data_IF_718608691257
#
_entry.id   IF_718608691257
#
_cell.length_a   1.000
_cell.length_b   1.000
_cell.length_c   1.000
_cell.angle_alpha   90.00
_cell.angle_beta   90.00
_cell.angle_gamma   90.00
#
_symmetry.space_group_name_H-M   'P 1'
#
loop_
_entity.id
_entity.type
_entity.pdbx_description
1 polymer ?
#
# COMPACT_ATOMS: atom_id res chain seq x y z
N UNK A 1 29.07 -39.54 -22.92
CA UNK A 1 28.33 -40.72 -21.86
C UNK A 1 29.18 -40.73 -20.52
N UNK A 2 28.28 -40.47 -19.19
CA UNK A 2 28.76 -40.50 -18.00
C UNK A 2 29.76 -40.39 -17.30
N UNK A 3 29.91 -39.00 -16.68
CA UNK A 3 28.97 -39.01 -14.89
C UNK A 3 29.67 -39.76 -14.14
N UNK A 4 30.18 -39.18 -13.23
CA UNK A 4 30.14 -39.03 -11.73
C UNK A 4 30.92 -38.15 -10.86
N UNK A 5 30.33 -37.16 -10.34
CA UNK A 5 30.11 -37.30 -8.99
C UNK A 5 31.02 -37.31 -7.79
N UNK A 6 31.57 -35.56 -7.18
CA UNK A 6 32.39 -35.69 -5.97
C UNK A 6 31.45 -34.54 -5.19
N UNK A 7 31.17 -35.65 -4.11
CA UNK A 7 30.74 -34.70 -2.95
C UNK A 7 31.90 -34.20 -2.19
N UNK A 8 31.78 -33.30 -1.47
CA UNK A 8 32.49 -33.10 -0.40
C UNK A 8 31.74 -32.06 0.67
N UNK A 9 31.29 -31.94 1.73
CA UNK A 9 31.63 -32.47 3.14
C UNK A 9 30.86 -31.53 4.00
N UNK A 10 30.02 -32.36 5.24
CA UNK A 10 29.06 -31.72 6.03
C UNK A 10 30.45 -31.93 7.34
N UNK A 11 30.53 -30.35 7.80
CA UNK A 11 31.71 -29.88 9.06
C UNK A 11 30.30 -29.15 10.36
N UNK A 12 30.46 -30.70 11.11
CA UNK A 12 29.85 -30.51 12.64
C UNK A 12 31.00 -29.34 13.09
N UNK A 13 30.22 -28.23 13.77
CA UNK A 13 31.48 -27.72 15.15
C UNK A 13 30.87 -26.77 16.15
N UNK A 14 29.79 -27.36 17.06
CA UNK A 14 29.44 -26.84 18.24
C UNK A 14 30.62 -26.09 18.74
N UNK A 15 30.61 -24.55 18.65
CA UNK A 15 31.05 -23.93 19.43
C UNK A 15 29.94 -22.91 19.75
N UNK A 16 29.46 -22.56 21.40
CA UNK A 16 28.59 -21.36 21.58
C UNK A 16 29.59 -20.55 22.17
N UNK A 17 29.51 -19.19 21.73
CA UNK A 17 29.50 -18.03 22.71
C UNK A 17 28.90 -17.56 23.11
N UNK A 18 28.45 -17.43 24.63
CA UNK A 18 27.28 -16.46 25.57
C UNK A 18 28.12 -15.29 25.19
N UNK A 19 27.44 -14.49 24.37
CA UNK A 19 27.23 -12.72 24.81
C UNK A 19 25.79 -12.22 24.54
N UNK A 20 25.71 -11.83 26.12
CA UNK A 20 24.56 -10.91 26.41
C UNK A 20 24.62 -9.69 25.86
N UNK A 21 24.14 -9.07 24.98
CA UNK A 21 24.38 -7.50 24.59
C UNK A 21 22.79 -7.02 23.97
N UNK A 22 22.36 -6.21 25.18
CA UNK A 22 21.36 -5.10 25.53
C UNK A 22 20.84 -4.77 24.48
N UNK A 23 19.77 -4.64 25.05
CA UNK A 23 18.07 -3.95 23.46
C UNK A 23 18.03 -2.35 24.08
N UNK A 24 19.34 -2.03 23.28
CA UNK A 24 19.24 -0.40 23.37
C UNK A 24 20.09 0.16 21.99
N UNK A 25 18.97 -0.38 21.26
CA UNK A 25 19.54 0.25 19.64
C UNK A 25 19.03 0.42 18.53
N UNK A 26 17.81 0.65 18.51
CA UNK A 26 17.32 1.08 17.30
C UNK A 26 16.43 2.33 17.69
N UNK A 27 16.98 3.73 17.64
CA UNK A 27 15.76 5.04 17.63
C UNK A 27 16.43 5.53 16.11
N UNK A 28 15.88 5.67 14.95
CA UNK A 28 16.08 6.21 13.90
C UNK A 28 16.83 7.51 13.80
N UNK A 29 18.10 8.32 13.72
CA UNK A 29 17.58 9.89 13.39
C UNK A 29 17.02 10.52 12.99
N UNK A 30 15.51 10.67 12.95
CA UNK A 30 15.07 11.55 11.64
C UNK A 30 14.88 12.98 12.60
N UNK A 31 15.66 13.93 13.12
CA UNK A 31 15.71 15.32 13.86
C UNK A 31 17.14 15.65 14.37
N UNK A 32 17.47 15.55 12.96
CA UNK A 32 18.53 17.26 12.73
C UNK A 32 18.64 17.34 11.66
N UNK A 33 17.61 17.98 10.34
CA UNK A 33 17.83 18.73 9.07
C UNK A 33 16.26 19.69 9.46
N UNK A 34 16.13 20.43 10.12
CA UNK A 34 15.65 21.99 10.01
C UNK A 34 15.65 22.71 11.17
N UNK A 35 16.94 23.10 11.71
CA UNK A 35 17.50 23.99 12.83
C UNK A 35 18.69 25.05 12.21
N UNK A 36 18.04 25.63 11.32
CA UNK A 36 17.94 27.40 10.84
C UNK A 36 17.13 28.00 10.21
N UNK A 37 16.72 28.76 10.45
CA UNK A 37 15.52 29.77 10.89
C UNK A 37 14.31 29.79 10.94
N UNK A 38 14.43 29.98 12.79
CA UNK A 38 13.13 31.62 13.05
C UNK A 38 13.21 31.14 14.56
N UNK A 39 13.41 32.37 15.50
CA UNK A 39 13.38 31.98 16.89
C UNK A 39 11.99 32.70 17.18
N UNK A 40 11.64 32.50 18.46
CA UNK A 40 10.13 33.01 19.04
C UNK A 40 8.91 32.30 19.26
N UNK A 41 8.50 31.50 19.81
CA UNK A 41 7.32 31.72 20.80
C UNK A 41 5.72 31.56 20.19
N UNK A 42 5.59 29.94 20.06
CA UNK A 42 3.91 29.72 20.50
C UNK A 42 4.03 27.97 19.75
N UNK A 43 3.42 27.35 20.67
CA UNK A 43 2.87 25.75 20.40
C UNK A 43 1.92 25.79 19.63
N UNK A 44 2.45 25.89 18.15
CA UNK A 44 1.29 25.67 16.96
C UNK A 44 2.07 24.53 16.06
N UNK A 45 3.65 24.61 15.89
CA UNK A 45 3.96 23.68 14.47
C UNK A 45 3.62 22.21 14.63
N UNK A 46 3.53 21.69 15.89
CA UNK A 46 4.15 20.26 15.95
C UNK A 46 2.98 19.44 15.87
N UNK A 47 1.66 19.99 15.43
CA UNK A 47 0.30 19.77 15.07
C UNK A 47 0.38 18.92 13.13
N UNK A 48 0.79 20.29 13.31
CA UNK A 48 0.65 20.29 11.46
C UNK A 48 1.68 19.00 11.01
N UNK A 49 2.90 18.90 12.00
CA UNK A 49 4.02 18.03 11.41
C UNK A 49 3.82 16.69 11.25
N UNK A 50 2.87 16.01 12.23
CA UNK A 50 2.25 14.71 12.49
C UNK A 50 0.94 14.27 11.82
N UNK A 51 0.43 15.60 11.48
CA UNK A 51 -0.68 15.40 10.21
C UNK A 51 -0.03 15.09 9.16
N UNK A 52 0.48 16.20 8.39
CA UNK A 52 1.53 16.05 7.28
C UNK A 52 2.02 14.67 7.35
N UNK A 53 2.63 14.06 7.98
CA UNK A 53 3.09 12.83 7.76
C UNK A 53 2.49 11.13 8.17
N UNK A 54 0.66 11.50 8.98
CA UNK A 54 0.01 10.43 8.59
C UNK A 54 -0.55 10.62 6.88
N UNK A 55 -0.79 11.42 6.27
CA UNK A 55 -1.39 12.37 5.19
C UNK A 55 -0.55 11.43 4.02
N UNK A 56 0.86 11.59 4.17
CA UNK A 56 1.85 10.86 3.26
C UNK A 56 1.72 9.64 3.37
N UNK A 57 1.92 9.20 4.62
CA UNK A 57 2.00 7.63 5.06
C UNK A 57 0.82 6.89 4.61
N UNK A 58 -0.47 7.53 4.27
CA UNK A 58 -1.97 7.39 3.97
C UNK A 58 -2.32 7.20 2.64
N UNK A 59 -1.31 8.21 1.66
CA UNK A 59 -1.14 8.29 0.53
C UNK A 59 -0.50 6.93 -0.42
N UNK A 60 0.90 6.51 0.20
CA UNK A 60 1.35 5.52 0.16
C UNK A 60 0.94 4.28 0.30
N UNK A 61 0.68 3.75 1.34
CA UNK A 61 -0.54 2.80 1.69
C UNK A 61 -2.36 2.81 1.21
N UNK A 62 -2.91 3.84 0.83
CA UNK A 62 -4.18 3.76 -0.09
C UNK A 62 -4.11 3.46 -1.57
N UNK A 63 -2.39 3.97 -2.15
CA UNK A 63 -2.22 3.56 -3.34
C UNK A 63 -1.88 1.96 -3.90
N UNK A 64 -1.33 1.74 -2.74
CA UNK A 64 -1.44 -0.20 -3.15
C UNK A 64 -2.60 -0.77 -2.16
N UNK A 65 -3.28 -0.10 -1.80
CA UNK A 65 -4.85 -1.06 -1.22
C UNK A 65 -5.67 -0.70 -2.47
N UNK A 66 -5.49 0.39 -3.63
CA UNK A 66 -6.03 0.32 -4.43
C UNK A 66 -6.14 -0.31 -5.77
N UNK A 67 -5.16 -0.56 -5.74
CA UNK A 67 -4.67 -1.67 -7.05
C UNK A 67 -4.58 -3.54 -6.79
N UNK A 68 -5.31 -4.02 -5.67
CA UNK A 68 -5.58 -5.02 -5.50
C UNK A 68 -7.42 -5.51 -5.41
N UNK A 69 -7.96 -4.15 -6.36
CA UNK A 69 -9.31 -4.59 -5.74
C UNK A 69 -10.00 -5.14 -7.50
N UNK A 70 -10.05 -6.49 -7.45
CA UNK A 70 -11.16 -6.89 -7.90
C UNK A 70 -10.88 -9.12 -7.87
N UNK A 71 -11.93 -9.39 -7.08
CA UNK A 71 -12.96 -9.77 -6.96
C UNK A 71 -13.76 -11.20 -5.66
N UNK A 72 -14.85 -11.37 -5.55
CA UNK A 72 -15.89 -11.70 -4.41
C UNK A 72 -16.77 -10.78 -3.70
N UNK A 73 -17.99 -10.98 -3.38
CA UNK A 73 -18.76 -9.73 -3.17
C UNK A 73 -19.41 -10.24 -1.41
N UNK A 74 -19.53 -11.40 -1.69
CA UNK A 74 -20.39 -11.91 -0.18
C UNK A 74 -19.26 -12.35 0.80
N UNK A 75 -18.11 -12.39 1.05
CA UNK A 75 -17.26 -12.08 1.71
C UNK A 75 -16.71 -10.61 2.44
N UNK A 76 -16.81 -10.25 1.31
CA UNK A 76 -16.31 -8.38 1.80
C UNK A 76 -17.44 -8.10 2.63
N UNK A 77 -18.98 -8.53 2.32
CA UNK A 77 -19.93 -8.08 3.36
C UNK A 77 -19.38 -7.84 4.85
N UNK A 78 -19.18 -9.24 5.29
CA UNK A 78 -18.79 -9.39 6.59
C UNK A 78 -17.45 -8.73 7.40
N UNK A 79 -16.79 -8.87 7.08
CA UNK A 79 -15.57 -8.21 7.03
C UNK A 79 -15.39 -6.29 6.84
N UNK A 80 -15.87 -5.74 5.55
CA UNK A 80 -16.16 -4.66 5.35
C UNK A 80 -17.24 -3.96 6.50
N UNK A 81 -18.23 -5.14 6.98
CA UNK A 81 -18.94 -4.55 7.75
C UNK A 81 -18.87 -4.17 9.18
N UNK A 82 -17.30 -5.43 9.75
CA UNK A 82 -16.75 -4.77 11.26
C UNK A 82 -15.88 -3.23 10.78
N UNK A 83 -15.15 -3.53 10.07
CA UNK A 83 -14.26 -2.30 9.69
C UNK A 83 -14.91 -0.95 8.77
N UNK A 84 -16.01 -1.24 8.73
CA UNK A 84 -16.77 0.10 8.12
C UNK A 84 -17.36 0.65 9.48
N UNK A 85 -18.32 -0.36 10.43
CA UNK A 85 -18.67 0.28 11.99
C UNK A 85 -17.59 0.46 12.81
N UNK A 86 -16.42 0.07 12.49
CA UNK A 86 -14.99 0.88 13.37
C UNK A 86 -14.89 2.15 12.72
N UNK A 87 -14.41 2.57 11.06
CA UNK A 87 -14.36 3.64 10.50
C UNK A 87 -15.65 4.57 10.48
N UNK A 88 -16.47 3.74 10.78
CA UNK A 88 -17.87 4.56 10.87
C UNK A 88 -17.99 5.58 12.37
N UNK A 89 -17.43 4.61 13.31
CA UNK A 89 -17.75 5.15 14.28
C UNK A 89 -16.43 6.71 15.05
N UNK A 90 -15.11 6.12 14.32
CA UNK A 90 -14.40 7.24 14.19
C UNK A 90 -14.34 8.59 13.06
N UNK A 91 -15.38 8.33 12.15
CA UNK A 91 -16.35 9.49 11.30
C UNK A 91 -17.19 10.13 12.28
N UNK A 92 -17.65 9.32 12.91
CA UNK A 92 -19.24 10.13 13.61
C UNK A 92 -18.04 11.02 14.77
N UNK A 93 -17.12 10.05 15.78
CA UNK A 93 -16.32 10.86 16.41
C UNK A 93 -16.06 12.24 15.92
N UNK A 94 -15.25 12.24 14.77
CA UNK A 94 -14.16 12.91 14.05
C UNK A 94 -15.73 14.07 14.01
N UNK A 95 -16.48 13.86 13.07
CA UNK A 95 -17.81 14.86 13.06
C UNK A 95 -18.14 15.53 14.15
N UNK A 96 -18.28 15.18 15.60
CA UNK A 96 -18.85 15.69 16.55
C UNK A 96 -17.50 16.49 16.94
N UNK A 97 -16.56 16.39 16.62
CA UNK A 97 -15.17 17.83 17.16
C UNK A 97 -15.54 18.64 16.05
N UNK A 98 -15.31 18.03 14.90
CA UNK A 98 -15.99 19.50 13.91
C UNK A 98 -16.89 20.36 13.82
N UNK A 99 -18.22 19.67 14.81
CA UNK A 99 -19.12 20.38 15.05
C UNK A 99 -18.76 21.08 16.06
N UNK A 100 -18.11 20.98 17.40
CA UNK A 100 -17.29 21.79 18.60
C UNK A 100 -16.69 22.69 18.45
N UNK A 101 -15.80 22.54 17.21
CA UNK A 101 -14.79 23.40 16.61
C UNK A 101 -15.41 24.63 15.72
N UNK A 102 -16.49 24.17 15.39
CA UNK A 102 -17.40 25.09 14.48
C UNK A 102 -18.02 26.11 15.17
N UNK A 103 -19.02 25.25 16.16
CA UNK A 103 -19.41 25.96 17.42
C UNK A 103 -18.32 27.02 18.05
N UNK A 104 -16.93 26.58 18.88
CA UNK A 104 -16.39 27.36 19.50
C UNK A 104 -15.85 28.78 18.53
N UNK A 105 -15.92 28.12 17.00
CA UNK A 105 -15.01 29.29 16.52
C UNK A 105 -16.48 30.55 16.33
N UNK A 106 -17.84 29.57 16.27
CA UNK A 106 -18.80 31.13 16.25
C UNK A 106 -18.60 31.75 17.32
N UNK A 107 -18.85 31.27 18.82
CA UNK A 107 -18.86 32.06 20.04
C UNK A 107 -17.51 32.57 20.28
N UNK A 108 -16.49 31.94 19.94
CA UNK A 108 -15.41 32.93 19.93
C UNK A 108 -15.57 34.25 18.90
N UNK A 109 -16.08 34.40 17.43
CA UNK A 109 -16.42 35.58 16.95
C UNK A 109 -17.62 36.42 17.57
N UNK A 110 -18.31 35.81 18.13
CA UNK A 110 -19.31 36.54 19.13
C UNK A 110 -19.07 37.25 20.47
N UNK A 111 -18.17 36.80 21.13
CA UNK A 111 -17.64 37.22 21.90
C UNK A 111 -16.34 38.81 21.75
N UNK A 112 -15.56 38.34 20.60
CA UNK A 112 -15.31 39.25 19.46
C UNK A 112 -15.61 40.64 19.04
N UNK A 113 -16.84 40.39 18.47
CA UNK A 113 -17.40 40.87 18.34
C UNK A 113 -18.34 41.91 19.31
N UNK A 114 -19.08 41.41 20.54
CA UNK A 114 -19.37 42.13 21.24
C UNK A 114 -18.57 42.69 22.12
N UNK A 115 -17.09 42.39 22.50
CA UNK A 115 -15.96 43.55 22.88
C UNK A 115 -15.12 44.76 22.08
N UNK A 116 -15.50 43.90 20.86
CA UNK A 116 -15.51 45.36 19.92
C UNK A 116 -16.68 46.46 19.71
N UNK A 117 -17.93 45.58 19.68
CA UNK A 117 -18.95 46.54 19.62
C UNK A 117 -19.08 48.08 20.85
N UNK A 118 -18.43 47.04 21.77
CA UNK A 118 -18.30 48.05 23.19
C UNK A 118 -17.02 49.38 23.12
N UNK A 119 -16.15 48.55 22.48
CA UNK A 119 -14.83 49.24 22.44
C UNK A 119 -15.66 50.92 21.07
N UNK A 120 -16.16 50.28 20.20
CA UNK A 120 -16.25 51.37 19.12
C UNK A 120 -17.88 52.35 19.85
N UNK A 121 -18.27 51.22 20.47
CA UNK A 121 -19.44 52.57 21.55
C UNK A 121 -18.87 53.44 22.02
N UNK A 122 -17.59 53.06 22.67
CA UNK A 122 -16.67 53.89 24.11
C UNK A 122 -15.91 55.33 22.86
N UNK A 123 -15.44 54.77 21.79
CA UNK A 123 -14.82 55.80 20.91
C UNK A 123 -15.43 56.31 20.17
N UNK A 124 -16.55 55.81 20.13
CA UNK A 124 -17.38 57.29 19.74
C UNK A 124 -17.99 58.46 20.26
N UNK A 125 -18.24 57.65 21.72
CA UNK A 125 -18.61 58.73 22.96
C UNK A 125 -17.51 59.71 23.19
N UNK A 126 -16.33 58.98 23.02
CA UNK A 126 -14.74 59.93 22.91
C UNK A 126 -14.78 60.69 21.93
N UNK A 127 -14.97 60.72 20.61
CA UNK A 127 -14.93 61.73 19.54
C UNK A 127 -15.72 62.45 19.72
N UNK A 128 -17.46 62.06 19.73
CA UNK A 128 -18.49 62.61 20.07
C UNK A 128 -18.38 64.22 20.48
N UNK A 129 -17.62 64.17 21.89
CA UNK A 129 -17.46 64.67 23.02
C UNK A 129 -16.58 66.18 22.70
N UNK A 130 -16.17 66.31 21.40
CA UNK A 130 -15.56 67.02 20.78
C UNK A 130 -16.16 69.05 20.85
N UNK A 131 -17.24 69.19 21.46
CA UNK A 131 -17.91 70.36 21.67
C UNK A 131 -17.02 71.03 22.92
N UNK A 132 -16.94 72.42 22.51
CA UNK A 132 -16.12 73.10 23.35
C UNK A 132 -16.34 73.87 24.55
N UNK A 133 -17.27 73.32 25.24
CA UNK A 133 -18.25 74.18 26.02
C UNK A 133 -18.31 73.03 27.71
N UNK A 134 -18.31 71.97 27.37
CA UNK A 134 -18.37 71.40 28.38
C UNK A 134 -17.15 70.51 28.58
N UNK A 135 -16.77 69.97 29.91
CA UNK A 135 -15.42 69.50 30.82
C UNK A 135 -15.98 67.88 30.26
N UNK A 136 -15.28 66.99 29.33
CA UNK A 136 -15.95 65.43 29.51
C UNK A 136 -15.36 64.86 30.35
N UNK A 137 -16.11 64.55 31.06
CA UNK A 137 -15.35 62.99 32.10
C UNK A 137 -15.13 62.04 31.78
N UNK A 138 -13.84 62.06 30.64
CA UNK A 138 -13.26 60.43 30.01
C UNK A 138 -13.26 59.51 31.17
N UNK A 139 -12.75 59.65 32.44
CA UNK A 139 -12.63 58.84 33.02
C UNK A 139 -13.62 57.91 33.34
N UNK A 140 -14.98 58.94 33.53
CA UNK A 140 -16.40 58.34 33.88
C UNK A 140 -16.87 57.16 32.51
N UNK A 141 -16.76 57.58 31.15
CA UNK A 141 -16.66 56.64 30.19
C UNK A 141 -15.49 55.91 30.04
N UNK A 142 -14.16 55.55 30.46
CA UNK A 142 -13.34 54.27 30.64
C UNK A 142 -13.94 53.17 31.65
N UNK A 143 -14.40 54.17 32.85
CA UNK A 143 -14.76 53.20 33.93
C UNK A 143 -15.77 52.45 33.35
N UNK A 144 -17.11 52.95 33.25
CA UNK A 144 -18.03 52.23 32.18
C UNK A 144 -17.80 51.46 30.86
N UNK A 145 -16.85 51.41 30.48
CA UNK A 145 -15.97 50.52 29.30
C UNK A 145 -15.39 49.36 30.48
N UNK A 146 -14.90 49.64 31.17
CA UNK A 146 -14.23 48.66 32.26
C UNK A 146 -15.25 47.97 32.56
N UNK A 147 -16.59 48.60 33.79
CA UNK A 147 -17.81 47.88 33.81
C UNK A 147 -18.30 46.45 33.01
N UNK A 148 -17.96 47.02 31.57
CA UNK A 148 -19.46 46.60 30.44
C UNK A 148 -18.56 45.00 30.39
N UNK A 149 -16.66 45.73 29.77
CA UNK A 149 -15.52 44.70 29.94
C UNK A 149 -16.01 43.67 31.03
N UNK A 150 -15.67 43.99 32.09
CA UNK A 150 -15.53 42.91 33.19
C UNK A 150 -16.92 42.22 33.21
N UNK A 151 -18.51 42.93 32.92
CA UNK A 151 -19.38 42.42 32.98
C UNK A 151 -20.06 41.19 31.80
N UNK A 152 -18.80 41.37 30.93
CA UNK A 152 -18.73 40.07 29.69
C UNK A 152 -18.01 39.14 29.74
N UNK A 153 -16.96 39.44 30.68
CA UNK A 153 -16.15 37.83 30.85
C UNK A 153 -15.93 37.54 29.93
N UNK A 154 -14.70 38.01 28.85
CA UNK A 154 -15.02 37.51 27.67
C UNK A 154 -13.90 36.17 27.67
N UNK A 155 -12.79 36.48 28.35
CA UNK A 155 -11.45 35.31 28.65
C UNK A 155 -12.37 33.93 28.90
N UNK A 156 -13.43 33.77 30.54
CA UNK A 156 -14.04 32.73 30.51
C UNK A 156 -15.11 32.42 29.29
N UNK A 157 -15.78 33.02 29.02
CA UNK A 157 -16.65 32.61 27.93
C UNK A 157 -15.77 31.97 26.59
N UNK A 158 -14.53 32.17 26.36
CA UNK A 158 -13.74 31.59 25.37
C UNK A 158 -13.19 30.46 26.10
N UNK A 159 -12.53 30.19 27.34
CA UNK A 159 -11.97 29.60 28.00
C UNK A 159 -12.90 28.07 28.27
N UNK A 160 -14.47 28.75 28.45
CA UNK A 160 -15.23 27.20 28.47
C UNK A 160 -15.64 26.76 26.80
N UNK A 161 -16.03 27.19 25.70
CA UNK A 161 -15.74 27.21 25.04
C UNK A 161 -14.83 26.04 24.04
N UNK A 162 -13.21 26.30 24.78
CA UNK A 162 -12.22 25.63 24.42
C UNK A 162 -11.86 24.43 25.37
N UNK A 163 -12.37 24.41 26.27
CA UNK A 163 -12.63 23.40 27.39
C UNK A 163 -13.46 22.17 26.78
N UNK A 164 -14.50 22.78 26.55
CA UNK A 164 -15.24 21.77 25.33
C UNK A 164 -14.51 21.24 24.29
N UNK A 165 -14.08 21.84 23.69
CA UNK A 165 -13.26 21.66 22.42
C UNK A 165 -12.41 20.77 22.55
N UNK A 166 -11.41 21.01 23.64
CA UNK A 166 -10.39 20.06 24.17
C UNK A 166 -10.46 18.46 24.69
N UNK A 167 -12.04 18.76 25.31
CA UNK A 167 -12.52 17.72 25.95
C UNK A 167 -12.69 16.32 24.68
N UNK A 168 -13.04 17.17 23.81
CA UNK A 168 -13.35 16.23 22.83
C UNK A 168 -12.51 15.75 21.78
N UNK A 169 -11.64 16.61 21.54
CA UNK A 169 -10.42 16.18 20.86
C UNK A 169 -9.73 15.38 21.60
N UNK A 170 -9.27 15.30 22.98
CA UNK A 170 -8.80 14.74 23.42
C UNK A 170 -9.61 12.97 23.28
N UNK A 171 -10.83 12.98 23.58
CA UNK A 171 -11.47 11.97 23.54
C UNK A 171 -11.42 11.22 22.29
N UNK A 172 -11.70 12.00 21.18
CA UNK A 172 -11.03 11.73 19.67
C UNK A 172 -9.61 10.71 19.73
N UNK A 173 -8.69 11.43 20.45
CA UNK A 173 -7.32 10.76 20.19
C UNK A 173 -7.25 9.68 20.81
N UNK A 174 -7.75 9.39 22.07
CA UNK A 174 -8.16 8.33 22.76
C UNK A 174 -9.10 6.94 21.98
N UNK A 175 -9.79 7.76 21.15
CA UNK A 175 -10.35 6.77 20.42
C UNK A 175 -9.55 6.10 19.15
N UNK A 176 -8.93 7.24 18.59
CA UNK A 176 -7.66 7.03 17.08
C UNK A 176 -6.67 5.71 17.83
N UNK A 177 -6.30 5.66 18.81
CA UNK A 177 -5.25 5.53 19.94
C UNK A 177 -5.43 3.84 19.59
N UNK A 178 -6.85 3.58 20.50
CA UNK A 178 -7.33 2.45 20.24
C UNK A 178 -7.68 1.29 19.06
N UNK A 179 -8.13 2.38 17.83
CA UNK A 179 -8.53 1.76 17.12
C UNK A 179 -7.23 1.77 15.73
N UNK A 180 -6.32 2.44 16.22
CA UNK A 180 -5.11 2.36 15.20
C UNK A 180 -3.76 2.01 15.56
N UNK A 181 -3.74 1.70 16.73
CA UNK A 181 -2.46 1.40 17.96
C UNK A 181 -2.84 0.02 18.56
N UNK A 182 -3.54 -1.17 18.13
CA UNK A 182 -3.50 -2.02 19.27
C UNK A 182 -1.92 -2.70 19.18
N UNK A 183 -2.12 -3.44 20.59
CA UNK A 183 -0.34 -3.47 21.18
C UNK A 183 -0.27 -5.27 20.56
N UNK A 184 0.35 -4.97 19.37
CA UNK A 184 0.89 -5.73 18.36
C UNK A 184 1.58 -6.72 18.63
N UNK A 185 2.21 -6.66 19.55
CA UNK A 185 3.34 -7.52 20.15
C UNK A 185 2.79 -8.49 20.97
N UNK A 186 1.54 -8.75 21.28
CA UNK A 186 0.65 -10.10 21.76
C UNK A 186 0.46 -10.98 20.61
N UNK A 187 0.32 -10.38 19.74
CA UNK A 187 0.34 -11.34 18.69
C UNK A 187 1.06 -12.04 18.12
N UNK A 188 2.83 -11.38 18.91
CA UNK A 188 3.73 -11.79 18.24
C UNK A 188 4.10 -13.42 18.33
N UNK A 189 4.51 -14.21 17.79
CA UNK A 189 5.16 -15.37 18.29
C UNK A 189 6.75 -15.19 17.70
N UNK A 190 7.46 -16.24 18.58
CA UNK A 190 8.42 -16.28 18.27
C UNK A 190 9.16 -17.06 16.92
N UNK A 191 8.61 -16.68 15.87
CA UNK A 191 8.92 -17.15 14.41
C UNK A 191 10.43 -16.90 13.77
N UNK A 192 11.69 -17.72 13.57
CA UNK A 192 12.54 -17.89 13.32
C UNK A 192 12.31 -17.39 11.88
N UNK A 193 13.30 -15.98 11.78
CA UNK A 193 13.23 -15.60 10.25
C UNK A 193 14.36 -16.05 10.09
N UNK A 194 14.47 -15.76 8.17
CA UNK A 194 15.80 -15.99 7.76
C UNK A 194 15.92 -14.60 7.53
N UNK A 195 16.50 -14.07 8.12
CA UNK A 195 17.43 -12.84 8.37
C UNK A 195 18.39 -12.39 7.05
N UNK A 196 18.72 -13.28 6.13
CA UNK A 196 19.50 -13.10 5.09
C UNK A 196 18.23 -12.85 3.93
N UNK A 197 16.80 -13.95 3.94
CA UNK A 197 16.03 -13.79 3.19
C UNK A 197 15.06 -12.28 3.44
N UNK A 198 15.32 -11.81 4.59
CA UNK A 198 14.52 -10.49 4.78
C UNK A 198 15.34 -9.61 4.77
N UNK A 199 16.48 -9.62 4.55
CA UNK A 199 17.49 -8.17 4.39
C UNK A 199 17.15 -8.37 2.73
N UNK A 200 17.51 -8.89 1.71
CA UNK A 200 17.52 -9.00 0.72
C UNK A 200 15.76 -8.40 -0.01
N UNK A 201 14.42 -9.29 0.86
CA UNK A 201 13.68 -8.77 0.43
C UNK A 201 13.11 -7.41 0.27
N UNK A 202 13.46 -6.84 1.36
CA UNK A 202 13.54 -5.40 1.84
C UNK A 202 14.63 -4.58 1.09
N UNK A 203 15.49 -4.69 0.82
CA UNK A 203 16.17 -3.87 -0.15
C UNK A 203 15.96 -4.09 -1.77
N UNK A 204 15.80 -5.31 -1.93
CA UNK A 204 14.70 -5.37 -3.61
C UNK A 204 13.55 -4.89 -3.27
N UNK A 205 12.43 -4.66 -2.57
CA UNK A 205 11.60 -3.70 -2.63
C UNK A 205 11.87 -2.15 -2.66
N UNK A 206 12.98 -1.33 -2.09
CA UNK A 206 13.80 -0.38 -2.53
C UNK A 206 14.33 -0.40 -3.91
N UNK A 207 15.17 -1.37 -4.06
CA UNK A 207 15.58 -1.10 -6.17
C UNK A 207 13.68 -1.05 -6.71
N UNK A 208 12.98 -1.83 -6.37
CA UNK A 208 11.64 -1.51 -6.98
C UNK A 208 10.97 0.22 -6.77
N UNK A 209 11.12 -0.16 -6.05
CA UNK A 209 10.73 1.64 -5.75
C UNK A 209 11.70 3.00 -6.22
N UNK A 210 12.90 2.60 -6.69
CA UNK A 210 13.95 3.41 -7.42
C UNK A 210 14.47 4.17 -6.14
N UNK A 211 14.54 3.65 -5.08
CA UNK A 211 15.11 4.19 -3.89
C UNK A 211 16.61 2.99 -3.21
N UNK A 212 17.88 3.37 -4.71
CA UNK A 212 18.76 2.69 -4.59
C UNK A 212 19.53 2.79 -3.22
N UNK A 213 19.92 3.76 -3.06
CA UNK A 213 20.74 4.27 -2.06
C UNK A 213 20.44 3.55 -0.68
N UNK A 214 19.13 3.16 -0.51
CA UNK A 214 18.61 2.90 0.88
C UNK A 214 18.81 1.10 0.61
N UNK A 215 18.77 0.79 -0.66
CA UNK A 215 18.35 -1.14 -0.50
C UNK A 215 20.39 -1.19 -0.54
N UNK A 216 21.40 -0.40 -0.94
CA UNK A 216 23.02 -0.08 -1.04
C UNK A 216 22.62 -0.13 0.64
N UNK A 217 22.51 0.91 1.37
CA UNK A 217 23.03 0.60 2.63
C UNK A 217 22.41 -0.16 3.76
N UNK A 218 21.07 -1.14 3.12
CA UNK A 218 20.54 -2.29 3.63
C UNK A 218 21.70 -3.80 3.43
N UNK A 219 22.39 -3.42 2.22
CA UNK A 219 23.12 -4.69 2.15
C UNK A 219 23.91 -4.49 2.24
N UNK A 220 24.93 -3.38 2.67
CA UNK A 220 26.27 -2.88 2.98
C UNK A 220 26.66 -3.17 4.34
N UNK A 221 25.19 -2.83 5.14
CA UNK A 221 24.81 -3.27 6.82
C UNK A 221 24.93 -4.42 6.82
N UNK A 222 23.86 -5.24 5.81
CA UNK A 222 23.85 -6.85 6.65
C UNK A 222 25.14 -7.41 6.11
N UNK A 223 26.15 -6.85 5.22
CA UNK A 223 27.51 -8.12 4.26
C UNK A 223 27.06 -9.07 3.50
N UNK A 224 25.90 -8.51 2.51
CA UNK A 224 25.10 -9.63 1.55
C UNK A 224 25.08 -9.07 0.38
N UNK A 225 26.41 -9.15 -0.72
CA UNK A 225 26.40 -9.28 -1.73
C UNK A 225 25.49 -9.28 -2.53
N UNK A 226 24.88 -10.37 -2.55
CA UNK A 226 23.98 -11.06 -3.60
C UNK A 226 22.84 -10.56 -4.61
N UNK A 227 22.38 -9.68 -3.58
CA UNK A 227 21.00 -8.40 -4.22
C UNK A 227 21.11 -7.83 -5.18
N UNK A 228 22.87 -7.38 -6.21
CA UNK A 228 23.29 -6.36 -6.42
C UNK A 228 23.03 -6.83 -8.52
N UNK A 229 22.23 -8.51 -8.85
CA UNK A 229 21.69 -8.77 -9.97
C UNK A 229 20.88 -8.05 -10.51
N UNK A 230 19.82 -8.44 -9.62
CA UNK A 230 18.49 -7.41 -9.55
C UNK A 230 18.41 -6.03 -9.45
N UNK A 231 19.27 -5.05 -8.60
CA UNK A 231 19.53 -4.25 -9.13
C UNK A 231 19.84 -3.62 -10.16
N UNK A 232 20.65 -3.84 -11.09
CA UNK A 232 20.66 -3.41 -11.96
C UNK A 232 20.03 -3.61 -12.72
N UNK A 233 18.91 -4.32 -13.28
CA UNK A 233 18.05 -4.69 -14.08
C UNK A 233 16.80 -3.25 -13.60
N UNK A 234 16.45 -3.23 -12.32
CA UNK A 234 15.68 -2.13 -11.92
C UNK A 234 16.10 -0.64 -12.08
N UNK A 235 17.31 -0.77 -12.02
CA UNK A 235 18.58 0.95 -12.56
C UNK A 235 17.87 1.02 -13.86
N UNK A 236 17.60 0.02 -14.92
CA UNK A 236 17.50 0.52 -16.08
C UNK A 236 15.64 0.45 -16.50
N UNK A 237 14.87 -0.38 -15.74
CA UNK A 237 13.61 -0.27 -15.73
C UNK A 237 13.39 1.23 -15.52
N UNK A 238 13.91 2.21 -14.27
CA UNK A 238 13.60 3.35 -13.96
C UNK A 238 13.97 4.59 -14.56
N UNK A 239 15.46 4.24 -15.41
CA UNK A 239 16.11 4.87 -16.86
C UNK A 239 14.58 5.39 -17.44
N UNK A 240 13.96 4.06 -18.20
CA UNK A 240 13.15 4.12 -18.66
C UNK A 240 11.70 4.82 -18.28
N UNK A 241 11.59 4.92 -17.16
CA UNK A 241 10.89 5.47 -16.35
C UNK A 241 10.91 6.42 -16.58
N UNK A 242 11.84 7.10 -16.08
CA UNK A 242 12.13 8.37 -16.11
C UNK A 242 11.64 9.14 -17.22
N UNK A 243 12.73 8.82 -18.35
CA UNK A 243 12.33 9.20 -19.39
C UNK A 243 11.38 8.91 -20.04
N UNK A 244 10.39 7.98 -19.71
CA UNK A 244 8.75 8.61 -20.14
C UNK A 244 8.18 9.66 -19.33
N UNK A 245 8.51 10.02 -18.09
CA UNK A 245 8.13 11.62 -17.50
C UNK A 245 8.53 12.14 -18.15
N UNK A 246 8.95 12.74 -18.80
CA UNK A 246 9.68 13.62 -19.67
C UNK A 246 9.39 13.56 -20.90
N UNK A 247 8.24 12.48 -21.28
CA UNK A 247 7.82 12.26 -22.91
C UNK A 247 8.99 11.55 -23.74
N UNK A 248 10.22 11.11 -23.09
CA UNK A 248 10.79 10.86 -24.15
C UNK A 248 10.05 9.11 -23.97
N UNK A 249 10.12 8.48 -25.00
CA UNK A 249 9.13 6.90 -25.61
C UNK A 249 10.61 6.26 -26.03
N UNK A 250 11.65 7.07 -26.32
CA UNK A 250 12.59 6.15 -27.44
C UNK A 250 13.46 4.84 -26.69
N UNK A 251 13.50 5.08 -25.31
CA UNK A 251 13.75 3.89 -24.30
C UNK A 251 13.15 2.85 -24.08
N UNK A 252 12.32 3.04 -23.82
CA UNK A 252 11.03 2.11 -23.77
C UNK A 252 10.57 1.40 -24.74
N UNK A 253 10.73 2.16 -26.05
CA UNK A 253 10.51 1.52 -27.48
C UNK A 253 11.77 0.80 -28.08
N UNK A 254 12.54 0.80 -27.43
CA UNK A 254 13.90 0.45 -27.88
C UNK A 254 13.94 -1.20 -26.92
N UNK A 255 13.79 -0.45 -25.61
CA UNK A 255 13.44 -1.83 -24.62
C UNK A 255 12.09 -3.08 -25.18
N UNK A 256 11.05 -2.54 -25.71
CA UNK A 256 9.80 -3.25 -26.01
C UNK A 256 10.66 -3.93 -27.73
N UNK A 257 11.35 -3.34 -28.31
CA UNK A 257 11.38 -3.65 -29.50
C UNK A 257 12.55 -4.77 -29.03
N UNK A 258 14.01 -4.99 -28.26
CA UNK A 258 14.41 -6.21 -27.89
C UNK A 258 13.71 -7.22 -26.83
N UNK A 259 13.00 -7.09 -27.05
CA UNK A 259 11.74 -7.65 -25.87
C UNK A 259 10.86 -8.52 -26.85
N UNK A 260 10.28 -8.30 -27.80
CA UNK A 260 9.30 -8.25 -28.57
C UNK A 260 8.81 -9.73 -28.42
N UNK A 261 9.56 -10.56 -29.25
CA UNK A 261 9.20 -11.91 -29.27
C UNK A 261 8.29 -12.52 -27.66
N UNK A 262 9.09 -12.36 -26.46
CA UNK A 262 8.54 -12.65 -25.64
C UNK A 262 7.27 -12.35 -24.92
N UNK A 263 7.52 -10.65 -25.25
CA UNK A 263 6.25 -9.72 -25.01
C UNK A 263 5.10 -11.01 -26.04
N UNK A 264 4.91 -11.35 -27.03
CA UNK A 264 4.48 -11.66 -27.93
C UNK A 264 3.70 -13.17 -27.69
N UNK A 265 4.60 -13.73 -26.94
CA UNK A 265 4.59 -15.18 -26.34
C UNK A 265 3.42 -14.68 -24.73
N UNK A 266 3.62 -13.31 -24.53
CA UNK A 266 2.68 -13.49 -23.37
C UNK A 266 1.38 -12.89 -23.80
N UNK A 267 1.36 -12.35 -25.03
CA UNK A 267 -0.19 -11.27 -25.06
C UNK A 267 0.29 -10.13 -25.25
N UNK A 268 1.07 -9.68 -24.74
CA UNK A 268 1.35 -7.84 -24.45
C UNK A 268 0.65 -7.42 -25.43
N UNK A 269 0.31 -6.19 -25.08
CA UNK A 269 -0.29 -5.31 -25.28
C UNK A 269 0.35 -3.39 -25.70
N UNK A 270 1.85 -3.89 -25.32
CA UNK A 270 2.43 -2.51 -24.22
C UNK A 270 3.17 -2.20 -25.49
N UNK A 271 3.44 -2.44 -26.99
CA UNK A 271 3.97 -2.20 -28.19
C UNK A 271 3.24 -1.11 -28.82
N UNK A 272 1.84 -1.76 -29.08
CA UNK A 272 0.93 -0.79 -29.72
C UNK A 272 0.62 0.81 -28.76
N UNK A 273 0.55 0.28 -27.51
CA UNK A 273 0.03 1.19 -26.59
C UNK A 273 1.65 2.82 -26.47
N UNK A 274 2.93 2.22 -26.69
CA UNK A 274 4.15 3.08 -26.26
C UNK A 274 4.12 4.14 -28.21
N UNK A 275 3.86 3.09 -29.00
CA UNK A 275 3.94 3.73 -30.72
C UNK A 275 2.50 4.62 -30.12
N UNK A 276 1.47 4.05 -30.12
CA UNK A 276 0.27 5.32 -29.92
C UNK A 276 0.58 6.28 -29.49
N UNK A 277 1.42 6.34 -28.01
CA UNK A 277 1.46 7.63 -27.68
C UNK A 277 2.68 8.14 -27.88
N UNK A 278 3.74 7.63 -28.69
CA UNK A 278 4.55 8.49 -29.48
C UNK A 278 4.12 9.25 -30.85
N UNK A 279 2.85 8.75 -31.59
CA UNK A 279 2.54 8.79 -32.71
C UNK A 279 1.24 10.69 -31.75
N UNK A 280 0.82 10.22 -30.88
CA UNK A 280 -0.02 11.24 -30.57
C UNK A 280 0.98 12.57 -30.17
N UNK A 281 2.30 12.43 -29.92
CA UNK A 281 3.25 13.20 -29.29
C UNK A 281 3.38 13.76 -30.34
N UNK A 282 4.04 13.37 -31.86
CA UNK A 282 4.55 14.06 -32.91
C UNK A 282 3.39 14.49 -33.62
N UNK A 283 2.28 13.75 -33.44
CA UNK A 283 1.31 14.96 -34.02
C UNK A 283 0.59 16.41 -33.19
N UNK A 284 1.21 15.92 -31.80
CA UNK A 284 0.75 17.62 -30.88
C UNK A 284 2.25 18.40 -31.38
N UNK A 285 3.09 17.81 -31.59
CA UNK A 285 4.59 18.87 -31.41
C UNK A 285 5.42 19.49 -33.01
N UNK A 286 4.65 18.33 -33.97
CA UNK A 286 4.86 17.81 -35.67
C UNK A 286 4.34 18.18 -36.45
N UNK A 287 4.82 17.90 -37.49
CA UNK A 287 3.39 18.21 -38.45
C UNK A 287 2.51 16.96 -38.46
N UNK A 288 1.57 16.74 -39.07
CA UNK A 288 0.25 16.03 -39.87
C UNK A 288 1.67 14.80 -40.65
N UNK A 289 2.25 15.27 -41.25
CA UNK A 289 3.31 14.17 -42.71
C UNK A 289 3.96 13.32 -41.61
N UNK A 290 4.32 13.77 -40.99
CA UNK A 290 5.76 13.29 -39.85
C UNK A 290 5.00 12.17 -39.06
N UNK A 291 3.31 12.85 -38.34
CA UNK A 291 3.01 11.77 -37.72
C UNK A 291 2.21 10.59 -38.89
N UNK A 292 1.74 10.82 -39.82
CA UNK A 292 1.29 10.01 -41.11
C UNK A 292 2.55 8.85 -40.96
N UNK A 293 3.81 9.62 -41.39
CA UNK A 293 5.04 8.63 -41.54
C UNK A 293 5.40 7.65 -40.81
N UNK A 294 4.75 8.09 -39.11
CA UNK A 294 5.37 7.32 -38.33
C UNK A 294 4.51 6.33 -37.93
N UNK A 295 3.00 6.85 -38.35
CA UNK A 295 2.11 5.75 -38.12
C UNK A 295 2.32 4.59 -39.23
N UNK A 296 2.69 4.88 -40.82
CA UNK A 296 2.61 3.96 -41.52
C UNK A 296 4.00 2.89 -41.28
N UNK A 297 5.26 3.45 -40.57
CA UNK A 297 6.04 2.40 -40.17
C UNK A 297 5.93 1.80 -39.05
N UNK A 298 5.47 1.64 -38.15
CA UNK A 298 5.26 1.40 -36.64
C UNK A 298 4.23 0.97 -36.36
N UNK A 299 3.06 1.57 -36.46
CA UNK A 299 1.74 1.30 -36.48
C UNK A 299 1.08 0.15 -37.67
N UNK A 300 1.52 -0.23 -38.83
CA UNK A 300 0.87 -1.11 -39.68
C UNK A 300 0.91 -2.45 -39.25
N UNK A 301 1.79 -3.06 -38.85
CA UNK A 301 1.69 -4.14 -38.35
C UNK A 301 0.46 -4.94 -37.32
N UNK A 302 0.31 -3.37 -37.06
CA UNK A 302 -1.21 -3.70 -35.74
C UNK A 302 -2.65 -3.28 -36.17
N UNK A 303 -2.51 -2.64 -37.94
CA UNK A 303 -3.55 -2.42 -38.58
C UNK A 303 -4.13 -3.55 -39.95
N UNK A 304 -3.45 -4.80 -39.58
CA UNK A 304 -3.89 -5.90 -40.34
C UNK A 304 -5.23 -6.29 -39.86
N UNK A 305 -6.20 -6.80 -41.39
CA UNK A 305 -7.35 -7.35 -40.86
C UNK A 305 -7.89 -8.15 -39.84
N UNK A 306 -6.70 -9.11 -39.67
CA UNK A 306 -6.43 -9.98 -38.53
C UNK A 306 -6.22 -9.77 -37.13
N UNK A 307 -5.58 -8.49 -37.07
CA UNK A 307 -5.38 -7.90 -35.45
C UNK A 307 -6.26 -7.26 -34.66
N UNK A 308 -6.59 -7.56 -33.33
CA UNK A 308 -7.54 -7.32 -32.46
C UNK A 308 -7.46 -5.69 -32.20
N UNK A 309 -6.32 -5.57 -32.62
CA UNK A 309 -6.00 -3.86 -32.47
C UNK A 309 -6.38 -2.81 -33.42
N UNK A 310 -6.97 -3.32 -34.45
CA UNK A 310 -7.29 -2.41 -35.51
C UNK A 310 -8.35 -1.20 -35.77
N UNK A 311 -8.96 -1.36 -35.01
CA UNK A 311 -10.16 -0.62 -34.34
C UNK A 311 -9.54 0.94 -33.82
N UNK A 312 -8.62 0.29 -32.65
CA UNK A 312 -7.73 1.28 -31.82
C UNK A 312 -6.72 2.11 -32.68
N UNK A 313 -6.05 1.55 -33.76
CA UNK A 313 -5.25 2.18 -35.32
C UNK A 313 -5.78 3.03 -35.43
N UNK A 314 -7.18 2.58 -36.35
CA UNK A 314 -8.18 3.39 -37.09
C UNK A 314 -8.68 5.08 -36.44
N UNK A 315 -9.01 4.58 -35.02
CA UNK A 315 -8.97 6.05 -34.13
C UNK A 315 -8.11 6.60 -33.88
N UNK A 316 -6.60 6.16 -33.72
CA UNK A 316 -5.50 6.82 -34.18
C UNK A 316 -5.08 8.01 -35.47
N UNK A 317 -6.05 6.82 -36.60
CA UNK A 317 -5.80 7.48 -38.18
C UNK A 317 -6.65 8.86 -37.61
N UNK A 318 -7.93 8.89 -37.71
CA UNK A 318 -8.68 10.20 -36.72
C UNK A 318 -8.29 11.16 -36.28
N UNK A 319 -7.55 11.11 -35.34
CA UNK A 319 -6.48 12.05 -35.29
C UNK A 319 -6.11 13.18 -35.63
N UNK A 320 -5.61 12.57 -37.04
CA UNK A 320 -4.91 13.47 -37.79
C UNK A 320 -5.75 14.15 -38.23
N UNK A 321 -7.13 14.57 -38.23
CA UNK A 321 -8.08 15.40 -39.23
C UNK A 321 -8.22 16.81 -37.51
N UNK A 322 -7.62 16.37 -36.76
CA UNK A 322 -7.87 17.20 -35.38
C UNK A 322 -6.24 17.96 -35.28
N UNK A 323 -5.27 18.51 -35.70
CA UNK A 323 -3.77 19.28 -35.13
C UNK A 323 -4.49 19.89 -34.24
N UNK A 324 -3.46 20.50 -33.13
CA UNK A 324 -3.52 21.10 -32.22
C UNK A 324 -5.15 21.35 -31.59
N UNK A 325 -5.99 20.71 -31.70
CA UNK A 325 -7.73 20.44 -31.26
C UNK A 325 -7.54 18.94 -30.59
N UNK A 326 -6.76 18.38 -30.48
CA UNK A 326 -7.33 17.20 -30.00
C UNK A 326 -7.75 17.32 -28.79
N UNK A 327 -7.89 17.78 -27.64
CA UNK A 327 -8.36 17.63 -26.53
C UNK A 327 -10.12 17.81 -26.81
N UNK A 328 -10.37 18.91 -27.84
CA UNK A 328 -11.66 19.40 -27.94
C UNK A 328 -12.57 17.80 -29.49
N UNK A 329 -11.51 16.85 -29.83
CA UNK A 329 -12.05 15.85 -30.71
C UNK A 329 -12.91 15.13 -30.12
N UNK A 330 -13.70 14.00 -30.82
CA UNK A 330 -13.70 13.36 -30.11
C UNK A 330 -13.39 11.82 -29.78
N UNK A 331 -11.93 12.59 -30.41
CA UNK A 331 -10.60 11.32 -30.05
C UNK A 331 -10.11 11.69 -28.20
N UNK A 332 -10.45 12.69 -27.53
CA UNK A 332 -10.25 13.19 -26.78
C UNK A 332 -9.98 12.16 -25.32
N UNK A 333 -10.76 11.03 -25.15
CA UNK A 333 -9.67 9.86 -24.13
C UNK A 333 -8.36 9.87 -24.57
N UNK A 334 -7.95 9.59 -25.65
CA UNK A 334 -6.04 9.41 -26.08
C UNK A 334 -5.48 10.51 -25.59
N UNK A 335 -5.81 11.79 -25.03
CA UNK A 335 -5.31 13.31 -24.58
C UNK A 335 -4.90 13.15 -23.28
N UNK A 336 -5.69 12.27 -22.68
CA UNK A 336 -6.15 11.96 -20.95
C UNK A 336 -4.36 11.67 -20.56
N UNK A 337 -3.65 12.38 -19.61
CA UNK A 337 -3.05 11.67 -19.14
C UNK A 337 -2.36 10.78 -18.32
N UNK A 338 -4.03 9.83 -18.04
CA UNK A 338 -3.86 8.73 -17.17
C UNK A 338 -3.31 7.71 -18.47
N UNK A 339 -3.08 7.70 -19.71
CA UNK A 339 -2.86 6.77 -20.63
C UNK A 339 -1.39 7.06 -20.14
N UNK A 340 -0.26 7.97 -20.01
CA UNK A 340 0.99 7.69 -19.91
C UNK A 340 1.66 6.82 -18.40
N UNK A 341 0.49 7.25 -17.64
CA UNK A 341 0.63 6.55 -15.81
C UNK A 341 0.32 4.73 -15.97
N UNK A 342 -0.73 4.76 -16.96
CA UNK A 342 -0.77 3.18 -17.21
C UNK A 342 0.22 2.52 -18.25
N UNK A 343 0.76 3.46 -19.31
CA UNK A 343 1.66 2.97 -20.09
C UNK A 343 2.74 2.43 -19.28
N UNK A 344 3.40 3.10 -18.36
CA UNK A 344 4.75 3.04 -17.34
C UNK A 344 4.53 1.97 -16.25
N UNK A 345 2.85 1.81 -15.89
CA UNK A 345 2.35 0.46 -15.12
C UNK A 345 2.51 -0.58 -15.53
N UNK A 346 1.84 -0.71 -17.04
CA UNK A 346 2.27 -1.94 -17.79
C UNK A 346 3.34 -2.50 -18.16
N UNK A 347 4.07 -1.24 -18.77
CA UNK A 347 5.54 -1.54 -18.93
C UNK A 347 6.59 -1.80 -17.55
N UNK A 348 6.07 -1.58 -16.31
CA UNK A 348 6.63 -1.78 -15.24
C UNK A 348 6.48 -3.40 -14.84
N UNK A 349 5.17 -4.06 -15.26
CA UNK A 349 4.54 -5.46 -15.23
C UNK A 349 4.83 -6.33 -15.94
N UNK A 350 4.91 -5.54 -17.50
CA UNK A 350 5.72 -6.83 -18.08
C UNK A 350 7.32 -6.62 -18.08
N UNK A 351 8.00 -5.53 -17.31
CA UNK A 351 9.49 -5.61 -17.06
C UNK A 351 9.53 -6.60 -16.06
N UNK A 352 8.81 -6.42 -14.77
CA UNK A 352 8.59 -7.74 -13.50
C UNK A 352 8.46 -9.36 -14.41
N UNK A 353 7.64 -9.32 -15.27
CA UNK A 353 7.18 -10.61 -15.82
C UNK A 353 8.48 -11.04 -16.78
N UNK A 354 9.20 -10.41 -17.27
CA UNK A 354 10.46 -11.23 -17.94
C UNK A 354 11.52 -11.16 -17.31
N UNK A 355 11.61 -10.16 -15.75
CA UNK A 355 12.30 -10.88 -14.92
C UNK A 355 12.35 -12.03 -14.19
N UNK A 356 11.00 -12.83 -14.30
CA UNK A 356 10.56 -14.19 -13.47
C UNK A 356 10.17 -13.14 -12.06
N UNK A 357 9.62 -11.80 -12.26
CA UNK A 357 9.44 -11.58 -10.62
C UNK A 357 8.10 -11.09 -10.23
N UNK A 358 7.33 -11.10 -9.81
CA UNK A 358 6.13 -10.40 -9.10
C UNK A 358 6.23 -9.13 -9.15
N UNK A 359 4.90 -8.53 -10.14
CA UNK A 359 4.68 -6.99 -10.47
C UNK A 359 4.68 -6.52 -8.70
N UNK A 360 3.65 -7.14 -7.58
CA UNK A 360 3.40 -6.34 -6.45
C UNK A 360 5.28 -6.93 -5.64
N UNK A 361 5.59 -5.92 -4.67
CA UNK A 361 6.69 -6.23 -3.91
C UNK A 361 6.21 -7.36 -2.97
N UNK A 362 7.40 -8.47 -3.21
CA UNK A 362 6.53 -9.44 -1.92
C UNK A 362 6.53 -8.85 -0.56
N UNK A 363 7.44 -7.89 -0.02
CA UNK A 363 7.86 -7.13 1.32
C UNK A 363 5.95 -6.62 1.49
N UNK A 364 5.57 -6.28 -0.01
CA UNK A 364 4.10 -5.34 0.61
C UNK A 364 3.13 -6.01 0.46
N UNK A 365 3.21 -7.42 -0.20
CA UNK A 365 2.59 -8.96 -0.36
C UNK A 365 2.30 -9.22 1.57
N UNK A 366 3.25 -9.55 1.94
CA UNK A 366 3.87 -9.91 3.21
C UNK A 366 3.11 -9.15 4.20
N UNK A 367 3.69 -7.68 4.25
CA UNK A 367 2.62 -6.83 4.88
C UNK A 367 1.23 -6.84 5.11
N UNK A 368 0.42 -6.73 4.05
CA UNK A 368 -0.85 -6.79 3.46
C UNK A 368 -1.61 -7.65 3.97
N UNK A 369 -0.96 -9.33 3.96
CA UNK A 369 -1.69 -10.20 4.42
C UNK A 369 -1.42 -10.45 5.85
N UNK A 370 -0.07 -10.01 6.48
CA UNK A 370 0.20 -9.96 7.93
C UNK A 370 -1.59 -8.66 8.70
N UNK A 371 -1.32 -7.47 7.68
CA UNK A 371 -2.67 -6.70 8.42
C UNK A 371 -4.15 -7.54 7.93
N UNK A 372 -3.71 -8.16 7.19
CA UNK A 372 -5.31 -9.35 7.24
C UNK A 372 -6.11 -10.06 8.10
N UNK A 373 -4.62 -10.69 8.40
CA UNK A 373 -4.50 -11.89 9.08
C UNK A 373 -4.44 -11.40 10.74
N UNK A 374 -4.02 -10.13 11.30
CA UNK A 374 -3.86 -9.16 12.13
C UNK A 374 -4.71 -9.36 13.32
N UNK A 375 -6.24 -9.13 13.01
CA UNK A 375 -7.34 -9.41 14.27
C UNK A 375 -7.27 -10.54 14.29
N UNK A 376 -7.44 -11.23 13.47
CA UNK A 376 -7.59 -12.83 14.32
C UNK A 376 -6.51 -13.17 15.38
N UNK A 377 -5.18 -12.92 15.01
CA UNK A 377 -4.24 -13.26 15.55
C UNK A 377 -4.23 -12.47 17.09
N UNK A 378 -4.94 -11.32 17.03
CA UNK A 378 -4.91 -10.26 18.33
C UNK A 378 -5.77 -11.27 18.94
N UNK A 379 -6.95 -11.53 18.45
CA UNK A 379 -8.12 -12.19 19.08
C UNK A 379 -7.60 -13.61 19.91
N UNK A 380 -6.71 -14.13 19.03
CA UNK A 380 -6.68 -15.54 19.48
C UNK A 380 -5.55 -15.40 20.79
N UNK A 381 -4.41 -14.69 20.63
CA UNK A 381 -3.36 -14.18 21.85
C UNK A 381 -4.59 -13.93 22.78
N UNK A 382 -4.86 -13.04 22.80
CA UNK A 382 -6.14 -12.91 23.75
C UNK A 382 -6.80 -14.05 24.42
N UNK A 383 -7.30 -14.70 23.66
CA UNK A 383 -7.89 -15.96 24.47
C UNK A 383 -6.92 -16.95 24.86
N UNK A 384 -6.24 -17.24 24.55
CA UNK A 384 -4.53 -18.01 24.78
C UNK A 384 -4.00 -16.92 25.86
N UNK A 385 -3.94 -16.46 26.42
CA UNK A 385 -3.46 -15.16 27.18
C UNK A 385 -3.00 -16.18 28.71
N UNK A 386 -3.31 -16.61 28.89
CA UNK A 386 -3.79 -17.47 30.27
C UNK A 386 -2.75 -18.96 30.13
N UNK A 387 -2.74 -19.04 28.65
CA UNK A 387 -1.75 -20.19 28.18
C UNK A 387 -0.63 -19.98 27.56
N UNK A 388 0.25 -18.96 27.74
CA UNK A 388 1.34 -18.21 26.76
C UNK A 388 2.28 -19.13 26.73
N UNK A 389 2.74 -20.08 27.06
CA UNK A 389 3.77 -21.26 26.25
C UNK A 389 3.09 -22.23 25.81
N UNK A 390 1.60 -22.38 25.86
CA UNK A 390 1.09 -23.57 24.57
C UNK A 390 0.89 -22.14 23.70
N UNK A 391 0.77 -21.51 23.68
CA UNK A 391 0.50 -20.14 21.98
C UNK A 391 2.07 -20.01 22.03
N UNK A 392 2.76 -20.34 22.51
CA UNK A 392 4.55 -19.80 21.55
C UNK A 392 4.71 -21.14 21.23
N UNK A 393 4.59 -22.82 21.49
CA UNK A 393 4.93 -23.49 21.41
C UNK A 393 4.05 -24.09 20.33
N UNK A 394 2.83 -23.76 19.70
CA UNK A 394 2.10 -24.07 18.42
C UNK A 394 2.75 -23.71 17.21
N UNK A 395 3.20 -24.81 16.49
CA UNK A 395 3.61 -24.88 15.31
C UNK A 395 2.05 -24.13 14.17
N UNK A 396 0.94 -24.33 14.41
CA UNK A 396 -0.02 -24.36 13.51
C UNK A 396 -0.70 -23.20 14.26
N UNK A 397 -1.65 -22.75 13.63
CA UNK A 397 -2.86 -21.98 14.13
C UNK A 397 -4.15 -22.57 14.49
N UNK A 398 -4.68 -22.98 15.50
CA UNK A 398 -6.11 -23.49 15.71
C UNK A 398 -7.21 -23.13 15.02
N UNK A 399 -7.26 -22.14 14.42
CA UNK A 399 -7.80 -21.56 13.72
C UNK A 399 -7.74 -20.92 11.67
N UNK A 400 -8.32 -21.01 10.94
CA UNK A 400 -7.89 -20.79 9.82
C UNK A 400 -7.69 -19.22 10.09
N UNK A 401 -6.58 -18.47 9.08
CA UNK A 401 -6.90 -17.53 8.99
C UNK A 401 -7.05 -17.53 7.13
N UNK A 402 -8.26 -16.52 6.96
CA UNK A 402 -8.90 -16.71 5.42
C UNK A 402 -8.09 -15.31 5.09
N UNK A 403 -6.80 -15.58 4.55
CA UNK A 403 -6.35 -14.41 3.52
C UNK A 403 -7.48 -14.62 1.71
N UNK A 404 -7.79 -13.66 1.45
CA UNK A 404 -8.18 -13.23 0.39
C UNK A 404 -7.16 -13.57 -0.85
N UNK A 405 -8.38 -14.42 -1.90
CA UNK A 405 -7.58 -14.99 -3.34
C UNK A 405 -6.28 -14.07 -4.02
N UNK A 406 -6.40 -13.08 -3.40
CA UNK A 406 -5.00 -12.22 -3.93
C UNK A 406 -3.52 -12.76 -3.49
N UNK A 407 -3.79 -13.27 -2.16
CA UNK A 407 -2.47 -13.63 -1.14
C UNK A 407 -2.26 -15.41 -1.69
N UNK A 408 -3.13 -15.82 -2.70
CA UNK A 408 -3.04 -17.61 -3.10
C UNK A 408 -2.09 -17.22 -4.94
N UNK A 409 -0.84 -17.64 -4.40
CA UNK A 409 0.50 -17.74 -5.45
C UNK A 409 0.62 -19.23 -5.90
N UNK A 410 0.53 -19.46 -5.42
CA UNK A 410 0.78 -20.99 -5.81
C UNK A 410 -1.12 -22.06 -5.78
N UNK A 411 -0.73 -22.66 -6.46
CA UNK A 411 -1.69 -24.29 -6.23
C UNK A 411 -1.06 -24.91 -5.07
N UNK A 412 -1.87 -24.73 -4.14
CA UNK A 412 -1.27 -26.26 -2.58
C UNK A 412 -2.71 -27.07 -2.97
N UNK A 413 -2.54 -28.43 -2.63
CA UNK A 413 -2.86 -29.78 -2.31
C UNK A 413 -3.01 -29.94 -0.80
N UNK A 414 -3.90 -29.94 0.38
CA UNK A 414 -3.87 -30.48 1.05
C UNK A 414 -4.68 -31.64 1.59
N UNK A 415 -3.98 -32.69 1.67
CA UNK A 415 -4.38 -34.10 1.82
C UNK A 415 -6.16 -34.44 2.73
N UNK A 416 -6.56 -34.40 2.40
CA UNK A 416 -8.53 -34.71 2.99
C UNK A 416 -8.40 -35.69 4.26
N UNK A 417 -7.49 -36.09 3.84
CA UNK A 417 -7.40 -37.70 4.80
C UNK A 417 -6.45 -37.44 6.07
N UNK A 418 -5.03 -37.07 5.96
CA UNK A 418 -4.16 -36.68 6.97
C UNK A 418 -4.07 -35.10 7.51
N UNK A 419 -4.56 -34.29 6.61
CA UNK A 419 -4.65 -32.65 7.04
C UNK A 419 -3.50 -31.85 6.24
N UNK A 420 -2.22 -32.80 5.79
CA UNK A 420 -1.54 -32.25 5.62
C UNK A 420 -1.24 -31.71 4.23
N UNK A 421 -0.58 -30.60 4.10
CA UNK A 421 0.25 -30.46 2.75
C UNK A 421 0.96 -30.75 2.10
N UNK A 422 0.13 -31.10 0.56
CA UNK A 422 1.15 -32.07 -0.35
C UNK A 422 2.71 -31.16 0.03
N UNK A 423 4.15 -32.42 -0.52
CA UNK A 423 4.96 -31.36 -1.08
C UNK A 423 5.92 -32.64 -2.18
N UNK A 424 7.29 -32.46 -2.43
CA UNK A 424 8.17 -33.24 -3.11
C UNK A 424 7.94 -34.53 -3.11
N UNK A 425 8.41 -34.88 -1.31
CA UNK A 425 8.45 -36.44 -0.95
C UNK A 425 6.90 -36.63 -0.69
N UNK A 426 6.06 -36.09 -0.77
CA UNK A 426 4.16 -36.56 -0.51
C UNK A 426 3.62 -35.78 -0.70
N UNK A 427 3.62 -36.30 -2.53
CA UNK A 427 2.64 -35.79 -3.98
C UNK A 427 1.29 -36.09 -3.75
N UNK A 428 0.79 -35.33 -4.17
CA UNK A 428 -1.11 -35.68 -4.47
C UNK A 428 -0.81 -36.39 -5.26
N UNK A 429 -1.72 -37.95 -4.98
CA UNK A 429 -1.76 -39.04 -5.74
C UNK A 429 -3.16 -38.78 -6.39
N UNK A 430 -3.46 -38.94 -7.33
CA UNK A 430 -4.76 -39.42 -8.36
C UNK A 430 -4.91 -40.39 -8.44
N UNK A 431 -6.12 -40.97 -7.63
CA UNK A 431 -6.96 -42.55 -7.93
C UNK A 431 -7.71 -42.76 -8.82
N UNK A 432 -7.90 -44.27 -9.17
CA UNK A 432 -8.54 -43.90 -10.36
C UNK A 432 -10.03 -43.75 -10.39
N UNK A 433 -10.65 -43.64 -9.06
CA UNK A 433 -11.70 -42.78 -9.22
C UNK A 433 -11.84 -41.59 -8.95
N UNK A 434 -10.67 -40.75 -9.57
CA UNK A 434 -10.16 -38.97 -10.03
C UNK A 434 -10.52 -38.94 -8.70
N UNK A 435 -10.56 -39.06 -7.26
CA UNK A 435 -10.00 -38.62 -6.21
C UNK A 435 -8.74 -38.65 -5.64
N UNK A 436 -7.83 -37.60 -4.76
CA UNK A 436 -6.60 -37.41 -5.17
C UNK A 436 -6.69 -37.65 -3.70
N UNK A 437 -5.49 -38.18 -2.75
CA UNK A 437 -4.88 -38.04 -1.66
C UNK A 437 -3.41 -38.24 -1.69
N UNK A 438 -2.68 -37.49 -0.43
CA UNK A 438 -1.04 -37.78 -0.65
C UNK A 438 -0.35 -39.21 -0.84
N UNK A 439 0.47 -39.54 -0.97
CA UNK A 439 1.25 -40.28 -1.58
C UNK A 439 1.44 -41.42 0.06
N UNK A 440 2.01 -40.98 1.10
CA UNK A 440 1.78 -41.11 2.50
C UNK A 440 0.91 -41.62 2.77
N UNK A 441 -0.64 -40.74 2.84
CA UNK A 441 -2.05 -41.38 3.28
C UNK A 441 -2.01 -42.68 2.12
N UNK A 442 -1.83 -43.02 0.90
CA UNK A 442 -2.31 -43.68 0.57
C UNK A 442 -1.42 -45.06 0.99
N UNK A 443 -0.23 -45.17 1.17
CA UNK A 443 0.70 -45.77 1.63
C UNK A 443 -0.14 -46.35 2.92
N UNK A 444 -0.38 -45.28 4.25
CA UNK A 444 -0.81 -46.00 5.27
C UNK A 444 -2.02 -46.73 5.09
N UNK A 445 -3.43 -46.12 4.54
CA UNK A 445 -4.01 -47.59 3.97
C UNK A 445 -3.69 -48.36 3.44
N UNK A 446 -2.74 -48.64 2.46
CA UNK A 446 -2.62 -49.73 2.08
C UNK A 446 -1.48 -50.22 3.19
N UNK A 447 -1.30 -50.33 3.46
CA UNK A 447 -0.60 -51.30 4.88
C UNK A 447 -1.12 -52.33 5.71
N UNK A 448 -2.39 -51.75 5.90
CA UNK A 448 -3.68 -52.18 6.82
C UNK A 448 -4.72 -53.28 6.31
N UNK A 449 -3.98 -53.32 4.48
CA UNK A 449 -4.72 -54.36 3.92
C UNK A 449 -3.72 -54.74 2.35
N UNK A 450 -3.85 -56.54 2.27
CA UNK A 450 -2.94 -57.15 1.54
C UNK A 450 -1.96 -56.48 0.46
N UNK A 451 -3.52 -55.84 -0.59
CA UNK A 451 -3.17 -55.41 -1.66
C UNK A 451 -3.97 -54.32 -2.59
N UNK A 452 -5.56 -54.06 -1.59
CA UNK A 452 -5.83 -52.91 -2.36
C UNK A 452 -6.92 -52.06 -0.95
N UNK A 453 -6.87 -50.26 -0.87
CA UNK A 453 -7.81 -49.96 -0.06
C UNK A 453 -8.92 -49.36 -0.81
N UNK A 454 -9.81 -48.61 0.09
CA UNK A 454 -11.18 -48.48 0.00
C UNK A 454 -10.63 -46.90 0.02
N UNK A 455 -11.18 -46.10 -1.20
CA UNK A 455 -11.17 -44.48 -1.31
C UNK A 455 -12.53 -43.80 -0.06
N UNK A 456 -11.78 -42.68 0.74
CA UNK A 456 -12.49 -42.57 1.91
C UNK A 456 -13.64 -41.77 1.42
N UNK A 457 -13.61 -40.92 0.01
CA UNK A 457 -14.71 -40.51 -0.84
C UNK A 457 -16.25 -41.35 -1.00
N UNK A 458 -15.19 -42.21 -1.50
CA UNK A 458 -16.17 -43.12 -2.21
C UNK A 458 -16.14 -44.40 -2.01
N UNK A 459 -16.90 -45.74 -2.89
CA UNK A 459 -17.39 -46.84 -2.46
C UNK A 459 -15.74 -47.75 -3.64
N UNK A 460 -15.03 -46.92 -4.18
CA UNK A 460 -14.31 -47.36 -5.43
C UNK A 460 -13.01 -48.27 -4.14
N UNK A 461 -12.45 -48.90 -4.97
CA UNK A 461 -11.25 -49.80 -4.35
C UNK A 461 -10.22 -49.58 -5.40
N UNK A 462 -8.98 -49.24 -4.73
CA UNK A 462 -7.10 -48.37 -5.55
C UNK A 462 -6.23 -49.47 -4.93
N UNK A 463 -5.46 -49.37 -5.65
CA UNK A 463 -3.89 -50.06 -5.19
C UNK A 463 -2.97 -49.11 -5.07
N UNK A 464 -2.23 -49.30 -4.70
CA UNK A 464 -1.20 -47.66 -4.55
C UNK A 464 -0.64 -47.82 -5.82
N UNK A 465 -0.48 -48.77 -6.79
CA UNK A 465 0.08 -48.95 -8.08
C UNK A 465 -0.70 -48.24 -8.83
N UNK A 466 -1.61 -47.86 -8.78
CA UNK A 466 -2.68 -47.49 -9.90
C UNK A 466 -2.79 -46.27 -9.88
N UNK A 467 -2.70 -45.62 -8.35
CA UNK A 467 -2.26 -44.03 -8.25
C UNK A 467 -1.33 -43.37 -8.65
N UNK A 468 -1.42 -42.40 -9.61
CA UNK A 468 -0.55 -41.42 -10.62
C UNK A 468 -0.67 -40.36 -9.50
N UNK A 469 0.63 -39.62 -9.78
CA UNK A 469 1.21 -38.36 -9.43
C UNK A 469 0.43 -37.26 -9.84
N UNK A 470 -0.12 -36.05 -9.51
CA UNK A 470 -0.66 -35.15 -10.01
C UNK A 470 0.12 -34.17 -9.87
N UNK A 471 0.28 -33.29 -11.08
CA UNK A 471 0.92 -31.91 -11.18
C UNK A 471 -0.20 -31.00 -11.59
N UNK A 472 -0.07 -30.10 -11.10
CA UNK A 472 -0.98 -29.10 -10.94
C UNK A 472 -0.15 -27.92 -10.54
#
# INVERSE_FOLDING_TARGET
MASSSSRPKYFDLNVAPKTTCDAEVWRPSFVSQNRHLTGSSNNEPELLIEIFSLSQFRSNFGTAFRSLGATDRSKKEACCSNKKMELSTIKDAFERVVKKQKLCSSRSQEVIDLVGREIEQALTRLLSAHDPTSPVDYRSILAELKLKLNGIGPIHLLEGSHKELNGNLSKYTKFLEKSLNPDISKAYRDVDFDHHIENQLIANHFYRQGSFDLGDGIIDEAGEPESTILKSQFVVMHQILEAMKVKNLEPALNWVSANREKLNQSGSNLELKLHSLQFLEILKKGTQADALKYARTCLAPFASPASPHKEEVLKLMGCLLYPGRLDSSPYSEFTSPTHWEKSMEDLTRQFCSLLGQSYNSPLSMTIAAGLEGLPTLLKLANVMAAKKQEWQAMKQLPVPVELGKEFQFHSIFVCPVSRDQSSEENPPMLMPCLHVLCKQSILKLTKSSTRTFKCPYCPAEASAAQCRQLFF
#
